data_IF_559606422446
#
_entry.id   IF_559606422446
#
_cell.length_a   1.000
_cell.length_b   1.000
_cell.length_c   1.000
_cell.angle_alpha   90.00
_cell.angle_beta   90.00
_cell.angle_gamma   90.00
#
_symmetry.space_group_name_H-M   'P 1'
#
loop_
_entity.id
_entity.type
_entity.pdbx_description
1 polymer ?
#
# COMPACT_ATOMS: atom_id res chain seq x y z
N UNK A 1 -4.84 22.97 -6.84
CA UNK A 1 -4.36 21.17 -6.32
C UNK A 1 -3.98 21.53 -5.03
N UNK A 2 -4.89 20.56 -3.84
CA UNK A 2 -4.03 20.27 -2.85
C UNK A 2 -3.15 19.19 -2.72
N UNK A 3 -1.70 19.43 -2.26
CA UNK A 3 -0.52 18.26 -2.23
C UNK A 3 -0.05 19.09 -1.00
N UNK A 4 -0.34 17.66 0.42
CA UNK A 4 -0.28 17.48 1.38
C UNK A 4 0.31 16.23 2.42
N UNK A 5 1.44 16.00 2.58
CA UNK A 5 1.78 14.93 3.07
C UNK A 5 1.64 14.77 4.62
N UNK A 6 0.51 13.76 4.67
CA UNK A 6 0.12 13.66 6.15
C UNK A 6 0.68 12.49 6.53
N UNK A 7 1.14 12.46 7.83
CA UNK A 7 1.73 11.59 8.84
C UNK A 7 0.38 10.07 9.49
N UNK A 8 0.46 8.65 9.22
CA UNK A 8 -0.69 8.32 9.35
C UNK A 8 -0.94 7.42 11.12
N UNK A 9 0.40 7.48 11.21
CA UNK A 9 0.40 7.31 12.79
C UNK A 9 0.97 8.55 13.66
N UNK A 10 0.89 9.03 15.36
CA UNK A 10 1.58 9.57 16.33
C UNK A 10 2.85 8.94 16.44
N UNK A 11 4.03 9.56 16.63
CA UNK A 11 5.08 9.01 16.48
C UNK A 11 5.63 7.98 15.66
N UNK A 12 5.45 8.25 14.35
CA UNK A 12 6.06 7.51 12.91
C UNK A 12 5.94 8.57 11.97
N UNK A 13 6.66 8.60 11.32
CA UNK A 13 7.48 9.61 10.51
C UNK A 13 7.47 9.08 9.32
N UNK A 14 7.40 7.28 8.73
CA UNK A 14 7.60 6.84 7.96
C UNK A 14 6.64 5.84 7.17
N UNK A 15 5.27 6.06 7.77
CA UNK A 15 3.88 5.83 7.17
C UNK A 15 3.26 7.18 6.89
N UNK A 16 3.31 7.34 5.45
CA UNK A 16 2.56 8.68 5.14
C UNK A 16 1.82 8.37 3.60
N UNK A 17 0.75 9.49 3.53
CA UNK A 17 -0.32 9.43 2.62
C UNK A 17 0.08 11.13 1.68
N UNK A 18 0.19 10.93 0.53
CA UNK A 18 0.79 12.05 0.15
C UNK A 18 -0.45 12.22 -0.81
N UNK A 19 -1.52 13.46 -0.92
CA UNK A 19 -2.31 13.86 -2.04
C UNK A 19 -2.04 14.80 -3.23
N UNK A 20 -2.97 14.25 -4.27
CA UNK A 20 -2.86 14.80 -5.20
C UNK A 20 -4.53 15.61 -5.99
N UNK A 21 -5.29 16.23 -4.84
CA UNK A 21 -6.51 16.66 -4.87
C UNK A 21 -6.25 17.87 -5.70
N UNK A 22 -7.49 17.50 -6.41
CA UNK A 22 -7.76 18.04 -7.77
C UNK A 22 -8.65 19.68 -7.61
N UNK A 23 -8.19 21.02 -7.50
CA UNK A 23 -9.25 21.81 -7.33
C UNK A 23 -10.88 21.68 -7.88
N UNK A 24 -11.65 22.84 -8.03
CA UNK A 24 -12.91 22.36 -8.28
C UNK A 24 -13.30 23.96 -8.75
N UNK A 25 -14.07 24.22 -9.44
CA UNK A 25 -14.62 25.28 -9.90
C UNK A 25 -16.25 25.60 -10.49
N UNK A 26 -16.70 26.38 -10.78
CA UNK A 26 -18.04 26.55 -11.38
C UNK A 26 -18.02 26.16 -12.68
N UNK A 27 -16.53 26.07 -13.61
CA UNK A 27 -16.42 25.83 -15.04
C UNK A 27 -16.26 24.33 -15.11
N UNK A 28 -15.30 23.77 -13.96
CA UNK A 28 -15.10 22.24 -14.10
C UNK A 28 -16.40 20.96 -13.63
N UNK A 29 -16.03 20.90 -12.66
CA UNK A 29 -17.50 19.62 -11.31
C UNK A 29 -18.56 20.68 -10.62
N UNK A 30 -17.96 21.51 -10.54
CA UNK A 30 -19.31 22.69 -9.43
C UNK A 30 -19.88 21.94 -8.82
N UNK A 31 -18.55 21.39 -7.69
CA UNK A 31 -19.37 20.78 -5.95
C UNK A 31 -19.77 19.39 -6.08
N UNK A 32 -19.32 18.84 -7.86
CA UNK A 32 -19.59 17.11 -7.88
C UNK A 32 -18.18 16.36 -6.85
N UNK A 33 -18.93 15.17 -6.56
CA UNK A 33 -17.36 14.38 -6.10
C UNK A 33 -16.67 13.59 -7.69
N UNK A 34 -15.68 13.25 -7.26
CA UNK A 34 -14.70 12.71 -7.64
C UNK A 34 -13.79 11.10 -7.35
N UNK A 35 -13.91 10.57 -8.47
CA UNK A 35 -13.57 9.31 -7.49
C UNK A 35 -12.06 9.01 -7.40
N UNK A 36 -11.69 8.43 -7.15
CA UNK A 36 -9.85 8.58 -6.54
C UNK A 36 -9.11 7.33 -6.38
N UNK A 37 -8.06 7.26 -6.47
CA UNK A 37 -6.99 5.93 -6.71
C UNK A 37 -5.47 6.15 -5.45
N UNK A 38 -5.49 5.39 -4.81
CA UNK A 38 -5.07 4.98 -3.58
C UNK A 38 -4.04 4.01 -4.41
N UNK A 39 -2.57 5.05 -4.10
CA UNK A 39 -0.86 4.31 -4.74
C UNK A 39 -0.58 3.53 -3.99
N UNK A 40 -0.17 1.83 -3.93
CA UNK A 40 0.63 1.62 -3.02
C UNK A 40 1.92 1.12 -3.71
N UNK A 41 3.53 1.66 -4.03
CA UNK A 41 4.33 1.97 -4.43
C UNK A 41 4.77 -0.01 -4.15
N UNK A 42 5.65 -0.34 -5.12
CA UNK A 42 6.80 -1.44 -4.45
C UNK A 42 7.63 -0.68 -3.75
N UNK A 43 8.65 -2.18 -3.97
CA UNK A 43 10.11 -2.06 -3.66
C UNK A 43 10.34 -3.07 -2.43
N UNK A 44 9.98 -4.33 -2.75
CA UNK A 44 10.41 -5.69 -1.74
C UNK A 44 10.16 -5.36 -0.30
N UNK A 45 9.17 -4.68 0.12
CA UNK A 45 8.73 -4.31 1.39
C UNK A 45 9.77 -3.91 1.77
N UNK A 46 10.98 -3.29 1.77
CA UNK A 46 12.49 -2.97 1.79
C UNK A 46 11.98 -1.18 1.99
N UNK A 47 11.65 -0.82 0.95
CA UNK A 47 10.84 0.92 0.87
C UNK A 47 9.70 0.68 -0.07
N UNK A 48 9.70 2.05 0.02
CA UNK A 48 8.31 2.20 -1.17
C UNK A 48 8.96 3.21 -2.36
N UNK A 49 8.99 2.60 -3.81
CA UNK A 49 9.42 3.01 -4.60
C UNK A 49 9.15 4.42 -5.25
N UNK A 50 9.94 5.19 -5.62
CA UNK A 50 9.80 6.53 -6.13
C UNK A 50 8.97 6.75 -7.61
N UNK A 51 9.56 5.48 -8.30
CA UNK A 51 9.00 5.28 -9.89
C UNK A 51 7.87 4.74 -9.79
N UNK A 52 7.51 4.06 -8.84
CA UNK A 52 5.77 3.96 -8.72
C UNK A 52 4.80 4.67 -7.82
N UNK A 53 5.17 6.02 -7.50
CA UNK A 53 4.43 6.89 -6.61
C UNK A 53 3.94 7.99 -7.49
N UNK A 54 4.32 9.24 -7.53
CA UNK A 54 4.21 10.29 -7.59
C UNK A 54 3.83 10.39 -9.08
N UNK A 55 4.86 9.97 -10.35
CA UNK A 55 4.64 9.44 -11.58
C UNK A 55 3.40 9.11 -11.78
N UNK A 56 2.93 7.82 -11.32
CA UNK A 56 1.64 7.39 -11.79
C UNK A 56 0.57 8.45 -10.96
N UNK A 57 0.86 8.47 -9.73
CA UNK A 57 -0.61 9.74 -8.87
C UNK A 57 -1.15 11.10 -10.12
N UNK A 58 0.22 11.58 -11.07
CA UNK A 58 0.27 12.75 -11.68
C UNK A 58 -0.38 11.89 -13.01
N UNK A 59 -0.54 10.84 -13.77
CA UNK A 59 -1.05 10.32 -15.20
C UNK A 59 -2.82 10.19 -14.57
N UNK A 60 -2.97 9.52 -12.87
CA UNK A 60 -4.16 9.44 -12.73
C UNK A 60 -5.08 10.74 -12.19
N UNK A 61 -4.41 11.61 -11.82
CA UNK A 61 -4.87 12.95 -11.64
C UNK A 61 -5.02 13.70 -13.43
N UNK A 62 -4.72 13.58 -14.22
CA UNK A 62 -4.62 13.99 -15.29
C UNK A 62 -5.99 13.50 -15.90
N UNK A 63 -6.16 12.46 -15.90
CA UNK A 63 -7.17 11.69 -16.19
C UNK A 63 -8.56 12.06 -15.11
N UNK A 64 -8.44 12.49 -14.19
CA UNK A 64 -9.38 13.58 -13.61
C UNK A 64 -10.05 12.59 -12.28
N UNK A 65 -8.37 11.61 -11.45
CA UNK A 65 -8.96 11.18 -10.16
C UNK A 65 -8.09 12.06 -9.56
N UNK A 66 -9.32 11.86 -8.04
CA UNK A 66 -7.75 12.20 -7.12
C UNK A 66 -7.09 10.99 -6.77
N UNK A 67 -6.02 11.63 -6.55
CA UNK A 67 -4.36 10.57 -6.35
C UNK A 67 -3.94 10.28 -5.14
N UNK A 68 -3.48 9.82 -4.67
CA UNK A 68 -3.58 9.60 -3.38
C UNK A 68 -2.00 8.27 -3.32
N UNK A 69 -0.83 8.36 -2.87
CA UNK A 69 0.39 7.85 -2.45
C UNK A 69 0.67 7.42 -1.36
N UNK A 70 0.26 6.07 -0.79
CA UNK A 70 0.63 5.70 0.44
C UNK A 70 2.06 5.13 0.50
N UNK A 71 2.80 5.61 1.01
CA UNK A 71 4.22 4.94 1.52
C UNK A 71 3.66 4.18 3.04
N UNK A 72 3.40 2.93 3.00
CA UNK A 72 3.49 2.08 3.76
C UNK A 72 4.61 1.66 4.83
N UNK A 73 4.20 0.61 5.75
CA UNK A 73 5.24 0.44 6.50
C UNK A 73 5.78 -0.44 5.60
N UNK A 74 7.42 -0.36 6.04
CA UNK A 74 8.62 -0.98 5.16
C UNK A 74 9.69 -1.31 6.13
N UNK A 75 10.06 -2.22 5.72
CA UNK A 75 11.66 -2.57 6.81
C UNK A 75 12.61 -1.42 7.16
N UNK A 76 12.37 -0.75 6.01
CA UNK A 76 13.61 0.71 5.59
C UNK A 76 13.05 1.30 6.39
N UNK A 77 12.05 1.91 7.00
CA UNK A 77 11.28 2.78 7.63
C UNK A 77 11.21 3.93 6.58
N UNK A 78 10.82 3.95 5.83
CA UNK A 78 10.50 5.34 5.13
C UNK A 78 11.82 5.98 4.24
N UNK A 79 13.33 5.28 4.55
CA UNK A 79 14.28 5.68 4.14
C UNK A 79 14.11 5.27 2.53
N UNK A 80 14.39 6.05 1.66
CA UNK A 80 14.00 5.70 0.36
C UNK A 80 15.38 5.38 -0.94
N UNK A 81 15.23 4.33 -1.51
CA UNK A 81 16.23 4.02 -1.96
C UNK A 81 17.10 2.95 -1.21
N UNK A 82 16.38 2.35 -0.07
CA UNK A 82 17.25 1.51 0.82
C UNK A 82 17.38 0.27 0.15
N UNK A 83 18.65 -0.75 0.37
CA UNK A 83 18.17 -2.02 -0.25
C UNK A 83 19.32 -2.56 0.46
N UNK A 84 19.55 -3.74 1.75
CA UNK A 84 20.31 -3.11 3.00
C UNK A 84 21.09 -5.08 2.44
N UNK A 85 22.08 -4.50 1.00
CA UNK A 85 22.60 -5.95 0.39
C UNK A 85 23.57 -6.24 1.61
N UNK A 86 23.87 -7.61 1.94
CA UNK A 86 24.95 -7.92 2.83
C UNK A 86 25.24 -7.25 4.34
N UNK A 87 24.05 -6.36 4.63
CA UNK A 87 23.89 -6.32 5.94
C UNK A 87 23.59 -7.26 6.82
N UNK A 88 24.05 -7.24 8.48
CA UNK A 88 23.16 -7.97 9.71
C UNK A 88 21.61 -6.44 9.78
N UNK A 89 20.32 -7.15 9.93
CA UNK A 89 19.07 -6.68 9.96
C UNK A 89 18.60 -7.24 10.72
N UNK A 90 17.88 -6.53 11.76
CA UNK A 90 17.38 -6.89 12.98
C UNK A 90 15.63 -7.06 12.45
N UNK A 91 14.95 -8.29 12.77
CA UNK A 91 13.30 -7.98 12.53
C UNK A 91 13.19 -6.74 13.07
N UNK A 92 11.83 -6.40 11.80
CA UNK A 92 11.04 -5.19 12.48
C UNK A 92 9.70 -5.41 12.10
N UNK A 93 9.11 -5.70 13.75
CA UNK A 93 8.01 -6.14 13.87
C UNK A 93 6.48 -5.17 12.89
N UNK A 94 6.79 -3.61 13.07
CA UNK A 94 5.87 -2.67 13.10
C UNK A 94 6.10 -2.80 10.92
N UNK A 95 7.10 -3.40 10.59
CA UNK A 95 6.65 -3.85 9.18
C UNK A 95 6.21 -5.16 8.37
N UNK A 96 6.17 -5.93 9.39
CA UNK A 96 5.66 -7.39 8.85
C UNK A 96 4.36 -7.24 8.92
N UNK A 97 4.22 -8.21 8.09
CA UNK A 97 2.33 -8.39 8.08
C UNK A 97 1.90 -8.92 9.22
N UNK A 98 0.66 -7.92 9.29
CA UNK A 98 -0.63 -7.31 8.62
C UNK A 98 -0.42 -5.78 8.57
N UNK A 99 1.00 -5.34 8.87
CA UNK A 99 0.79 -4.17 8.78
C UNK A 99 0.96 -3.29 7.65
N UNK A 100 1.49 -3.53 6.57
CA UNK A 100 0.83 -3.21 5.53
C UNK A 100 -0.07 -2.47 5.07
N UNK A 101 -0.94 -4.24 5.11
CA UNK A 101 -2.26 -3.95 5.02
C UNK A 101 -3.47 -3.11 6.22
N UNK A 102 -2.86 -2.96 6.75
CA UNK A 102 -3.46 -2.20 7.87
C UNK A 102 -3.09 -0.59 7.45
N UNK A 103 -2.07 -0.27 7.12
CA UNK A 103 -1.72 1.27 6.70
C UNK A 103 -2.89 1.81 5.45
N UNK A 104 -3.33 0.19 4.60
CA UNK A 104 -4.36 0.71 3.45
C UNK A 104 -5.80 1.02 4.41
N UNK A 105 -5.67 0.14 5.32
CA UNK A 105 -7.03 0.56 6.13
C UNK A 105 -7.42 2.13 6.89
N UNK A 106 -5.90 2.54 7.58
CA UNK A 106 -5.55 3.26 8.01
C UNK A 106 -5.69 4.43 6.82
N UNK A 107 -5.28 4.29 5.58
CA UNK A 107 -5.05 5.73 4.51
C UNK A 107 -6.61 5.59 4.30
N UNK A 108 -7.59 4.68 3.95
CA UNK A 108 -9.42 5.23 3.86
C UNK A 108 -10.06 5.34 5.37
N UNK A 109 -9.18 5.80 6.48
CA UNK A 109 -9.99 5.87 7.14
C UNK A 109 -9.68 7.39 6.92
N UNK A 110 -8.72 8.21 6.91
CA UNK A 110 -7.82 9.46 6.72
C UNK A 110 -8.93 10.11 5.55
N UNK A 111 -8.83 9.02 4.67
CA UNK A 111 -9.95 9.58 2.71
C UNK A 111 -11.43 9.83 3.45
N UNK A 112 -11.59 8.97 4.54
CA UNK A 112 -13.46 9.39 4.99
C UNK A 112 -13.20 10.33 5.64
N UNK A 113 -12.28 10.98 6.55
CA UNK A 113 -12.51 12.44 7.47
C UNK A 113 -12.32 13.52 6.17
N UNK A 114 -11.82 13.30 5.22
CA UNK A 114 -11.61 14.46 4.49
C UNK A 114 -12.45 14.38 2.83
N UNK A 115 -13.43 13.10 3.15
CA UNK A 115 -13.72 13.21 1.87
C UNK A 115 -14.88 14.35 1.25
N UNK A 116 -15.49 14.73 2.52
CA UNK A 116 -16.63 16.25 1.63
C UNK A 116 -15.69 17.36 1.52
N UNK A 117 -14.38 17.93 2.24
CA UNK A 117 -13.56 18.77 1.78
C UNK A 117 -12.86 18.52 0.61
N UNK A 118 -12.75 17.57 -0.14
CA UNK A 118 -12.06 16.89 -0.87
C UNK A 118 -12.97 16.64 -1.94
N UNK A 119 -14.47 16.66 -1.86
CA UNK A 119 -14.98 16.34 -3.00
C UNK A 119 -15.11 14.81 -3.39
N UNK A 120 -14.66 14.10 -2.23
CA UNK A 120 -13.81 12.91 -2.63
C UNK A 120 -15.38 11.50 -2.33
N UNK A 121 -15.47 10.88 -3.81
CA UNK A 121 -16.63 10.18 -3.86
C UNK A 121 -15.93 8.91 -3.34
N UNK A 122 -16.27 8.44 -1.85
CA UNK A 122 -15.37 7.11 -1.27
C UNK A 122 -16.21 6.07 -1.90
N UNK A 123 -17.09 5.79 -2.26
CA UNK A 123 -17.79 4.72 -3.38
C UNK A 123 -17.06 4.23 -4.51
N UNK A 124 -15.72 5.02 -4.87
CA UNK A 124 -15.61 5.24 -6.71
C UNK A 124 -13.96 5.06 -5.86
N UNK A 125 -13.28 4.74 -5.13
CA UNK A 125 -11.99 4.33 -4.43
C UNK A 125 -11.47 3.69 -5.02
N UNK A 126 -10.42 3.09 -5.95
CA UNK A 126 -9.63 2.37 -6.52
C UNK A 126 -8.24 2.02 -6.00
N UNK A 127 -8.05 1.19 -5.51
CA UNK A 127 -6.21 0.31 -4.55
C UNK A 127 -5.23 0.52 -6.35
N UNK A 128 -4.35 1.03 -6.38
CA UNK A 128 -3.53 0.77 -7.28
C UNK A 128 -1.92 0.24 -6.78
N UNK A 129 -1.18 -1.37 -6.63
CA UNK A 129 -0.15 -1.23 -6.54
C UNK A 129 0.45 -2.46 -7.35
N UNK A 130 1.74 -2.22 -7.18
CA UNK A 130 3.22 -2.44 -7.99
C UNK A 130 4.08 -3.21 -7.07
N UNK A 131 4.13 -4.73 -7.64
CA UNK A 131 5.08 -5.64 -7.05
C UNK A 131 4.65 -5.61 -5.97
N UNK A 132 5.30 -5.69 -4.60
CA UNK A 132 5.04 -5.69 -3.21
C UNK A 132 3.88 -4.73 -3.07
N UNK A 133 4.08 -3.25 -3.40
CA UNK A 133 2.51 -2.65 -3.29
C UNK A 133 1.45 -3.27 -3.75
N UNK A 134 1.93 -3.88 -4.80
CA UNK A 134 0.33 -4.98 -5.53
C UNK A 134 0.02 -5.82 -4.88
N UNK A 135 1.11 -6.81 -4.42
CA UNK A 135 0.66 -8.25 -2.86
C UNK A 135 0.20 -7.19 -2.16
N UNK A 136 0.19 -5.99 -1.58
CA UNK A 136 -0.36 -5.69 -0.64
C UNK A 136 -1.44 -5.45 -1.09
N UNK A 137 -2.05 -4.95 -2.27
CA UNK A 137 -3.15 -4.57 -2.59
C UNK A 137 -3.87 -5.49 -2.77
N UNK A 138 -3.50 -6.36 -3.00
CA UNK A 138 -4.19 -7.96 -3.33
C UNK A 138 -4.82 -8.27 -2.73
N UNK A 139 -3.83 -8.41 -0.87
CA UNK A 139 -4.09 -9.23 0.08
C UNK A 139 -5.09 -8.21 0.66
N UNK A 140 -5.61 -7.04 0.70
CA UNK A 140 -6.09 -6.06 1.40
C UNK A 140 -7.40 -5.93 0.20
N UNK A 141 -7.63 -6.63 -1.27
CA UNK A 141 -8.86 -6.56 -2.08
C UNK A 141 -9.28 -7.73 -1.46
N UNK A 142 -9.31 -9.02 -0.93
CA UNK A 142 -9.43 -10.52 -0.07
C UNK A 142 -9.72 -9.94 1.14
N UNK A 143 -9.09 -9.50 1.69
CA UNK A 143 -9.53 -9.01 3.43
C UNK A 143 -9.57 -8.08 4.22
N UNK A 144 -10.17 -7.21 3.34
CA UNK A 144 -10.47 -5.75 3.83
C UNK A 144 -11.62 -5.99 4.61
N UNK A 145 -12.90 -6.41 4.89
CA UNK A 145 -13.33 -7.00 6.25
C UNK A 145 -13.63 -8.19 6.95
N UNK A 146 -11.94 -8.80 7.03
CA UNK A 146 -11.35 -9.25 7.73
C UNK A 146 -10.92 -8.59 9.19
N UNK A 147 -11.22 -9.27 10.43
CA UNK A 147 -10.85 -8.67 11.94
C UNK A 147 -9.57 -8.21 11.78
N UNK A 148 -8.90 -8.49 11.01
CA UNK A 148 -7.23 -8.07 11.03
C UNK A 148 -7.09 -6.70 10.96
N UNK A 149 -8.39 -6.36 10.05
CA UNK A 149 -8.39 -4.90 9.58
C UNK A 149 -9.72 -4.19 10.64
N UNK A 150 -10.90 -4.84 10.03
CA UNK A 150 -12.19 -4.48 11.20
C UNK A 150 -11.97 -4.01 12.97
N UNK A 151 -11.76 -5.21 13.48
CA UNK A 151 -11.60 -5.15 14.84
C UNK A 151 -10.15 -4.27 15.51
N UNK A 152 -9.13 -4.19 14.76
CA UNK A 152 -8.00 -3.58 14.80
C UNK A 152 -8.21 -2.19 14.81
N UNK A 153 -9.24 -1.74 13.56
CA UNK A 153 -9.70 -0.37 13.73
C UNK A 153 -10.60 -0.26 14.51
N UNK A 154 -11.68 -1.01 14.95
CA UNK A 154 -12.78 -0.67 15.63
C UNK A 154 -13.88 -0.14 15.13
N UNK A 155 -13.81 -0.08 13.60
CA UNK A 155 -14.95 0.21 12.33
C UNK A 155 -15.37 -0.51 11.50
N UNK A 156 -16.46 -0.01 11.18
CA UNK A 156 -17.19 -1.21 10.12
C UNK A 156 -16.60 -1.52 8.70
N UNK A 157 -16.76 -2.46 8.68
CA UNK A 157 -15.82 -3.09 7.42
C UNK A 157 -16.58 -1.94 6.10
N UNK A 158 -17.69 -1.28 6.01
CA UNK A 158 -18.01 -0.56 4.70
C UNK A 158 -16.71 0.77 4.93
N UNK A 159 -16.15 1.04 5.70
CA UNK A 159 -15.11 1.81 5.41
C UNK A 159 -13.86 1.72 4.56
N UNK A 160 -13.61 0.31 4.65
CA UNK A 160 -12.31 -0.55 4.34
C UNK A 160 -12.41 -0.94 2.92
N UNK A 161 -13.29 -0.64 2.50
CA UNK A 161 -14.09 -1.57 0.94
C UNK A 161 -13.06 -1.07 0.30
N UNK A 162 -12.45 -1.48 -0.96
CA UNK A 162 -12.18 -0.34 -2.26
C UNK A 162 -13.09 -1.11 -3.56
N UNK A 163 -13.29 -0.30 -4.06
CA UNK A 163 -14.48 0.15 -5.34
C UNK A 163 -13.70 -0.64 -6.51
N UNK A 164 -12.36 -1.42 -6.63
CA UNK A 164 -11.50 -1.57 -7.70
C UNK A 164 -10.08 -1.72 -7.26
N UNK A 165 -9.79 -2.65 -7.80
CA UNK A 165 -8.29 -3.23 -7.58
C UNK A 165 -7.19 -2.98 -8.64
N UNK A 166 -6.05 -2.41 -8.83
CA UNK A 166 -5.05 -2.49 -10.30
C UNK A 166 -3.93 -2.73 -9.69
N UNK A 167 -3.74 -4.13 -10.16
CA UNK A 167 -2.64 -4.97 -9.70
C UNK A 167 -1.48 -4.71 -10.57
N UNK A 168 -0.49 -4.38 -10.58
CA UNK A 168 1.06 -4.42 -12.01
C UNK A 168 1.83 -5.14 -10.92
N UNK A 169 1.98 -6.06 -11.92
CA UNK A 169 2.80 -7.01 -11.75
C UNK A 169 3.15 -7.60 -10.02
N UNK A 170 2.21 -8.32 -9.67
CA UNK A 170 1.77 -8.45 -7.91
C UNK A 170 2.64 -9.35 -7.40
N UNK A 171 2.67 -9.91 -6.83
CA UNK A 171 3.49 -11.12 -5.95
C UNK A 171 2.48 -11.64 -5.38
N UNK A 172 1.66 -12.37 -5.72
CA UNK A 172 0.22 -13.29 -5.00
C UNK A 172 -0.04 -14.79 -4.65
N UNK A 173 1.11 -15.09 -4.70
CA UNK A 173 1.57 -16.83 -4.07
C UNK A 173 3.17 -16.80 -3.89
N UNK A 174 3.16 -16.68 -2.62
CA UNK A 174 4.64 -16.85 -1.98
C UNK A 174 5.09 -18.21 -2.03
N UNK A 175 4.00 -19.04 -1.74
CA UNK A 175 4.85 -20.99 -2.55
C UNK A 175 5.50 -20.34 -4.26
N UNK A 176 4.95 -20.30 -4.73
CA UNK A 176 5.13 -20.11 -6.16
C UNK A 176 6.27 -19.21 -5.89
N UNK A 177 6.63 -18.01 -5.30
CA UNK A 177 7.45 -17.04 -5.36
C UNK A 177 9.11 -17.94 -4.94
N UNK A 178 8.84 -18.84 -3.81
CA UNK A 178 10.33 -19.25 -2.95
C UNK A 178 10.24 -20.56 -3.87
N UNK A 179 9.75 -21.68 -4.20
CA UNK A 179 9.85 -22.80 -5.17
C UNK A 179 10.26 -22.02 -6.37
N UNK A 180 10.37 -20.92 -6.69
CA UNK A 180 10.74 -20.97 -8.31
C UNK A 180 12.19 -20.94 -8.37
N UNK A 181 12.42 -21.51 -9.47
CA UNK A 181 14.03 -21.81 -10.05
C UNK A 181 14.70 -20.28 -9.94
N UNK A 182 15.55 -19.45 -9.19
CA UNK A 182 15.71 -18.01 -9.71
C UNK A 182 17.47 -18.01 -9.73
N UNK A 183 18.17 -16.85 -10.04
CA UNK A 183 19.30 -16.78 -10.33
C UNK A 183 19.45 -16.07 -8.80
N UNK A 184 21.14 -16.50 -8.67
CA UNK A 184 21.69 -15.78 -6.80
C UNK A 184 21.05 -14.31 -6.45
N UNK A 185 21.12 -13.65 -7.58
CA UNK A 185 20.74 -12.12 -7.22
C UNK A 185 19.25 -11.90 -7.06
N UNK A 186 18.37 -12.70 -7.91
CA UNK A 186 16.98 -12.85 -7.58
C UNK A 186 16.36 -13.40 -6.25
N UNK A 187 17.20 -14.19 -5.90
CA UNK A 187 16.92 -15.39 -4.52
C UNK A 187 17.39 -14.25 -3.52
N UNK A 188 18.34 -13.22 -3.65
CA UNK A 188 18.65 -12.41 -2.82
C UNK A 188 18.03 -11.27 -2.20
N UNK A 189 17.21 -10.95 -3.06
CA UNK A 189 15.93 -10.48 -3.31
C UNK A 189 14.74 -10.64 -2.65
N UNK A 190 14.28 -11.94 -3.20
CA UNK A 190 12.86 -12.84 -2.52
C UNK A 190 13.22 -12.97 -1.08
N UNK A 191 14.93 -13.57 -0.34
CA UNK A 191 14.60 -13.82 0.75
C UNK A 191 14.95 -12.57 1.50
N UNK A 192 15.00 -11.43 0.83
CA UNK A 192 15.23 -10.10 1.39
C UNK A 192 13.52 -9.66 1.75
N UNK A 193 12.69 -9.66 0.71
CA UNK A 193 11.48 -9.72 0.70
C UNK A 193 11.19 -10.49 1.62
N UNK A 194 11.17 -11.67 1.74
CA UNK A 194 10.22 -12.60 2.48
C UNK A 194 10.36 -12.28 3.66
N UNK A 195 12.13 -11.73 4.18
CA UNK A 195 12.17 -11.64 5.57
C UNK A 195 12.07 -10.16 6.23
N UNK A 196 11.76 -9.03 5.09
CA UNK A 196 11.14 -7.94 5.19
C UNK A 196 9.79 -7.95 5.99
N UNK A 197 9.02 -9.20 5.06
CA UNK A 197 7.62 -9.33 5.43
C UNK A 197 6.74 -10.17 6.70
N UNK A 198 7.71 -11.39 6.80
CA UNK A 198 7.26 -12.69 7.69
C UNK A 198 8.56 -12.32 8.76
N UNK A 199 9.46 -12.07 8.89
CA UNK A 199 10.45 -11.71 9.80
C UNK A 199 11.74 -12.81 9.40
N UNK A 200 11.12 -14.16 8.75
CA UNK A 200 12.17 -15.13 8.50
C UNK A 200 12.61 -15.21 6.68
N UNK A 201 13.97 -15.76 6.15
CA UNK A 201 13.96 -16.20 5.06
C UNK A 201 13.91 -17.53 4.48
N UNK A 202 13.10 -18.52 5.54
CA UNK A 202 12.39 -19.81 5.65
C UNK A 202 11.26 -20.00 6.02
N UNK A 203 10.32 -19.20 6.05
CA UNK A 203 8.59 -19.27 6.17
C UNK A 203 8.09 -21.12 6.62
N UNK A 204 7.21 -21.16 6.92
CA UNK A 204 6.65 -22.24 7.19
C UNK A 204 5.08 -22.24 6.69
N UNK A 205 4.68 -23.01 6.04
CA UNK A 205 3.95 -23.37 4.96
C UNK A 205 2.58 -22.66 5.52
N UNK A 206 2.56 -22.77 6.55
CA UNK A 206 1.45 -21.73 7.59
C UNK A 206 1.36 -19.90 7.32
N UNK A 207 2.92 -19.83 7.73
CA UNK A 207 2.94 -18.18 7.21
C UNK A 207 2.70 -17.71 5.56
N UNK A 208 3.32 -18.69 4.84
CA UNK A 208 3.04 -18.53 3.94
C UNK A 208 1.56 -18.67 3.02
N UNK A 209 0.84 -19.18 3.31
CA UNK A 209 -0.98 -19.53 3.61
C UNK A 209 -1.36 -17.85 3.65
N UNK A 210 -1.12 -17.50 5.07
CA UNK A 210 -1.32 -15.89 5.59
C UNK A 210 -1.35 -14.79 4.75
N UNK A 211 0.04 -14.87 3.86
CA UNK A 211 0.19 -13.96 3.00
C UNK A 211 0.29 -14.11 1.12
N UNK A 212 -0.67 -15.43 1.02
CA UNK A 212 -1.07 -15.81 -0.54
C UNK A 212 -2.25 -15.16 -0.59
N UNK A 213 -2.98 -14.33 -1.26
CA UNK A 213 -3.71 -14.21 -1.11
C UNK A 213 -5.27 -14.78 -2.14
N UNK A 214 -4.37 -16.27 -3.07
CA UNK A 214 -5.25 -16.91 -4.24
C UNK A 214 -4.76 -18.43 -3.91
#
# INVERSE_FOLDING_TARGET
MITEKIYLYEGRQDVTLTTYVLDDSPEMLNGKKRPGVLICPGGAFVFCSDREAEPVALRFAAMGYHAFVLRYSTFGKGVRGYFPVGEEVEVDPESMHPAPMRDVGRAFLELHKHADDWLLDMGKIAICGFSAGGHTCAMYSVYWNDPLITDYFGEPAEKFKPAASILAYPVTDYHVMIAGALTPEEQAVSDLATFALLGTKTPSEAQLNEVSPV
#
